data_IF_063825454981
#
_entry.id   IF_063825454981
#
_cell.length_a   1.000
_cell.length_b   1.000
_cell.length_c   1.000
_cell.angle_alpha   90.00
_cell.angle_beta   90.00
_cell.angle_gamma   90.00
#
_symmetry.space_group_name_H-M   'P 1'
#
loop_
_entity.id
_entity.type
_entity.pdbx_description
1 polymer ?
#
# COMPACT_ATOMS: atom_id res chain seq x y z
N UNK A 1 33.16 23.91 11.54
CA UNK A 1 33.42 24.09 10.04
C UNK A 1 33.00 22.47 9.07
N UNK A 2 32.12 22.85 8.51
CA UNK A 2 31.90 21.92 7.25
C UNK A 2 31.98 20.15 7.28
N UNK A 3 30.61 19.89 7.10
CA UNK A 3 30.23 18.69 6.76
C UNK A 3 30.39 19.02 5.30
N UNK A 4 30.70 18.02 4.00
CA UNK A 4 29.89 18.03 3.25
C UNK A 4 29.44 16.93 2.49
N UNK A 5 28.17 16.83 2.19
CA UNK A 5 28.00 15.82 0.74
C UNK A 5 27.63 14.80 1.10
N UNK A 6 26.31 14.43 0.92
CA UNK A 6 25.48 13.31 0.34
C UNK A 6 24.11 13.71 0.18
N UNK A 7 24.21 14.75 -0.76
CA UNK A 7 22.32 14.63 -0.95
C UNK A 7 22.50 13.73 -2.02
N UNK A 8 21.45 12.54 -1.82
CA UNK A 8 21.46 11.67 -2.61
C UNK A 8 19.76 10.98 -2.17
N UNK A 9 19.26 11.50 -3.63
CA UNK A 9 17.81 11.32 -3.19
C UNK A 9 17.61 10.10 -2.74
N UNK A 10 16.77 9.72 -1.38
CA UNK A 10 16.26 8.76 -0.70
C UNK A 10 16.01 7.71 -1.30
N UNK A 11 17.12 7.10 -1.91
CA UNK A 11 16.67 5.18 -2.19
C UNK A 11 15.64 5.08 -1.26
N UNK A 12 14.32 4.64 -1.78
CA UNK A 12 13.19 4.17 -1.13
C UNK A 12 13.70 3.05 0.09
N UNK A 13 13.72 3.76 1.20
CA UNK A 13 14.04 2.41 2.44
C UNK A 13 13.59 1.09 2.19
N UNK A 14 14.24 0.62 1.75
CA UNK A 14 14.15 -1.54 1.17
C UNK A 14 12.86 -1.74 2.25
N UNK A 15 12.23 -1.85 1.77
CA UNK A 15 11.01 -2.70 2.77
C UNK A 15 11.37 -3.89 3.26
N UNK A 16 12.47 -4.01 3.95
CA UNK A 16 12.75 -5.26 4.75
C UNK A 16 13.14 -5.00 6.18
N UNK A 17 11.79 -5.55 6.43
CA UNK A 17 11.11 -5.88 7.64
C UNK A 17 9.55 -6.98 7.40
N UNK A 18 9.23 -7.69 7.16
CA UNK A 18 8.29 -8.62 7.34
C UNK A 18 7.04 -8.18 6.25
N UNK A 19 7.24 -8.03 4.99
CA UNK A 19 6.31 -7.58 3.99
C UNK A 19 5.28 -6.57 4.65
N UNK A 20 5.88 -5.80 4.82
CA UNK A 20 5.42 -4.35 5.06
C UNK A 20 5.23 -3.68 3.36
N UNK A 21 4.68 -2.96 3.37
CA UNK A 21 4.04 -2.26 1.56
C UNK A 21 4.34 -0.93 2.10
N UNK A 22 4.43 0.43 2.13
CA UNK A 22 4.68 1.75 1.64
C UNK A 22 2.83 2.42 1.82
N UNK A 23 3.14 3.36 1.88
CA UNK A 23 2.00 4.61 1.33
C UNK A 23 1.83 4.89 -0.14
N UNK A 24 3.25 4.42 -0.98
CA UNK A 24 3.44 4.99 -2.34
C UNK A 24 2.48 3.77 -3.02
N UNK A 25 2.75 2.25 -2.26
CA UNK A 25 1.60 1.24 -2.88
C UNK A 25 0.65 1.75 -2.79
N UNK A 26 -0.14 2.31 -2.01
CA UNK A 26 -1.68 1.97 -1.77
C UNK A 26 -1.87 3.33 -2.81
N UNK A 27 -1.19 4.24 -2.72
CA UNK A 27 -1.30 5.38 -3.92
C UNK A 27 -1.40 4.92 -5.58
N UNK A 28 -0.07 4.13 -5.43
CA UNK A 28 -0.39 3.32 -7.11
C UNK A 28 -1.56 2.87 -7.17
N UNK A 29 -2.13 1.91 -6.25
CA UNK A 29 -3.42 1.12 -6.06
C UNK A 29 -4.77 1.67 -6.51
N UNK A 30 -4.64 2.95 -5.72
CA UNK A 30 -5.61 4.20 -6.00
C UNK A 30 -5.59 5.07 -7.35
N UNK A 31 -4.25 4.55 -7.35
CA UNK A 31 -3.97 5.92 -9.06
C UNK A 31 -4.50 4.89 -10.52
N UNK A 32 -4.58 3.54 -10.43
CA UNK A 32 -5.29 2.91 -11.51
C UNK A 32 -6.26 3.05 -11.68
N UNK A 33 -7.23 2.68 -10.80
CA UNK A 33 -8.87 2.57 -10.69
C UNK A 33 -9.49 3.42 -9.73
N UNK A 34 -10.05 3.96 -9.09
CA UNK A 34 -10.89 4.46 -8.40
C UNK A 34 -12.28 2.72 -8.01
N UNK A 35 -11.77 2.60 -7.05
CA UNK A 35 -12.97 1.50 -5.80
C UNK A 35 -13.88 1.86 -5.76
N UNK A 36 -15.09 0.94 -5.62
CA UNK A 36 -16.47 1.50 -5.05
C UNK A 36 -16.67 1.12 -4.08
N UNK A 37 -15.32 0.10 -2.87
CA UNK A 37 -15.44 -0.13 -1.49
C UNK A 37 -14.41 -1.80 -1.18
N UNK A 38 -13.99 -1.72 0.25
CA UNK A 38 -13.23 -3.14 0.25
C UNK A 38 -13.17 -4.08 -0.21
N UNK A 39 -14.25 -4.57 -1.06
CA UNK A 39 -14.50 -5.69 -1.83
C UNK A 39 -14.17 -6.05 -3.02
N UNK A 40 -14.19 -5.26 -3.93
CA UNK A 40 -13.68 -4.74 -5.36
C UNK A 40 -12.12 -4.51 -5.00
N UNK A 41 -11.44 -3.82 -4.26
CA UNK A 41 -9.91 -4.09 -4.00
C UNK A 41 -9.59 -5.35 -3.60
N UNK A 42 -10.41 -5.90 -2.34
CA UNK A 42 -9.73 -7.02 -2.58
C UNK A 42 -9.94 -8.31 -3.47
N UNK A 43 -10.77 -8.19 -4.15
CA UNK A 43 -10.82 -9.33 -5.62
C UNK A 43 -9.81 -8.47 -6.29
N UNK A 44 -9.37 -7.58 -6.48
CA UNK A 44 -8.16 -7.00 -7.33
C UNK A 44 -7.15 -7.31 -6.83
N UNK A 45 -6.79 -6.88 -5.48
CA UNK A 45 -5.65 -7.86 -5.46
C UNK A 45 -5.05 -9.31 -4.77
N UNK A 46 -6.25 -10.03 -4.94
CA UNK A 46 -6.41 -11.57 -5.42
C UNK A 46 -5.81 -11.57 -6.55
N UNK A 47 -6.95 -10.81 -7.61
CA UNK A 47 -6.50 -11.63 -8.78
C UNK A 47 -5.51 -11.19 -9.81
N UNK A 48 -5.38 -9.73 -9.51
CA UNK A 48 -4.54 -9.25 -10.54
C UNK A 48 -3.21 -8.39 -9.43
N UNK A 49 -3.46 -8.18 -8.50
CA UNK A 49 -2.42 -7.40 -7.34
C UNK A 49 -1.20 -8.80 -7.39
N UNK A 50 -1.45 -9.87 -7.40
CA UNK A 50 -0.23 -11.05 -7.03
C UNK A 50 0.49 -10.87 -8.71
N UNK A 51 0.08 -10.44 -9.83
CA UNK A 51 1.02 -10.66 -10.71
C UNK A 51 1.32 -9.07 -11.12
N UNK A 52 0.95 -8.13 -10.55
CA UNK A 52 1.32 -6.81 -10.88
C UNK A 52 2.99 -6.36 -10.97
N UNK A 53 3.41 -5.78 -11.82
CA UNK A 53 5.13 -6.03 -11.56
C UNK A 53 5.88 -4.65 -10.79
N UNK A 54 4.58 -3.78 -10.64
CA UNK A 54 5.20 -2.44 -10.03
C UNK A 54 4.86 -3.11 -8.17
N UNK A 55 4.04 -3.82 -8.05
CA UNK A 55 4.01 -4.53 -6.86
C UNK A 55 4.66 -5.59 -6.38
N UNK A 56 5.39 -5.37 -5.31
CA UNK A 56 5.98 -7.09 -4.88
C UNK A 56 5.09 -7.85 -3.53
N UNK A 57 5.37 -9.02 -4.46
CA UNK A 57 4.13 -10.22 -3.96
C UNK A 57 4.00 -10.16 -2.23
N UNK A 58 5.01 -9.55 -1.24
CA UNK A 58 4.95 -9.41 -0.22
C UNK A 58 3.99 -8.45 0.24
N UNK A 59 4.35 -6.56 -0.80
CA UNK A 59 3.48 -6.18 -0.46
C UNK A 59 2.16 -6.23 -0.82
N UNK A 60 1.47 -7.36 -1.82
CA UNK A 60 0.54 -7.39 -2.13
C UNK A 60 -0.78 -8.44 -0.97
N UNK A 61 -0.03 -9.19 0.00
CA UNK A 61 -0.32 -10.20 0.77
C UNK A 61 -0.82 -9.04 2.12
N UNK A 62 0.85 -8.26 2.33
CA UNK A 62 0.34 -7.58 3.28
C UNK A 62 -0.71 -6.33 2.84
N UNK A 63 -0.59 -5.91 2.28
CA UNK A 63 -2.25 -5.04 1.60
C UNK A 63 -3.26 -5.46 2.00
N UNK A 64 -3.52 -6.72 0.79
CA UNK A 64 -4.27 -7.40 1.47
C UNK A 64 -4.80 -7.84 2.62
N UNK A 65 -3.99 -8.37 3.73
CA UNK A 65 -4.13 -8.69 5.28
C UNK A 65 -4.90 -7.59 5.87
N UNK A 66 -4.32 -6.04 5.67
CA UNK A 66 -4.82 -4.68 6.22
C UNK A 66 -6.18 -4.51 5.90
N UNK A 67 -6.49 -4.58 4.49
CA UNK A 67 -7.81 -4.69 4.08
C UNK A 67 -8.76 -5.21 4.32
N UNK A 68 -8.34 -6.39 4.74
CA UNK A 68 -9.36 -7.69 5.20
C UNK A 68 -9.61 -7.56 6.68
N UNK A 69 -8.88 -6.81 7.56
CA UNK A 69 -8.90 -6.54 8.96
C UNK A 69 -9.96 -4.95 8.65
N UNK A 70 -9.82 -3.96 7.73
CA UNK A 70 -9.84 -3.17 7.99
C UNK A 70 -11.26 -2.95 7.37
N UNK A 71 -11.45 -4.04 6.53
CA UNK A 71 -13.27 -4.25 5.92
C UNK A 71 -13.91 -5.45 7.28
N UNK A 72 -13.17 -5.98 8.34
CA UNK A 72 -13.50 -7.01 9.29
C UNK A 72 -14.43 -6.27 10.61
N UNK A 73 -13.81 -4.71 10.77
CA UNK A 73 -14.08 -3.75 11.68
C UNK A 73 -14.87 -3.10 11.23
N UNK A 74 -15.17 -3.09 10.26
CA UNK A 74 -16.13 -2.14 9.32
C UNK A 74 -15.54 -0.43 9.06
N UNK A 75 -14.80 -0.38 8.94
CA UNK A 75 -13.79 0.45 8.69
C UNK A 75 -14.08 1.51 7.37
N UNK A 76 -14.36 2.89 7.15
CA UNK A 76 -15.27 3.66 5.76
C UNK A 76 -14.23 3.39 4.93
N UNK A 77 -14.24 2.88 3.78
CA UNK A 77 -13.19 2.76 2.86
C UNK A 77 -13.47 4.15 1.72
N UNK A 78 -12.34 4.56 1.55
CA UNK A 78 -11.77 5.83 0.91
C UNK A 78 -11.05 5.81 -0.27
N UNK A 79 -11.26 6.44 -1.25
CA UNK A 79 -10.41 6.78 -2.45
C UNK A 79 -9.04 7.64 -2.36
N UNK A 80 -9.48 8.23 -1.05
CA UNK A 80 -7.89 9.29 -0.66
C UNK A 80 -7.24 8.40 -0.42
N UNK A 81 -5.72 8.56 -0.52
CA UNK A 81 -4.62 7.37 -0.17
C UNK A 81 -4.23 7.81 0.91
N UNK A 82 -4.39 8.83 1.53
CA UNK A 82 -3.88 9.33 3.19
C UNK A 82 -4.49 8.39 3.90
N UNK A 83 -5.76 9.18 3.46
CA UNK A 83 -6.67 8.37 4.19
C UNK A 83 -6.69 6.88 4.53
N UNK A 84 -6.78 6.21 3.09
CA UNK A 84 -6.98 4.72 3.53
C UNK A 84 -5.88 4.48 4.05
N UNK A 85 -4.18 4.56 3.68
CA UNK A 85 -3.22 4.06 4.18
C UNK A 85 -2.85 3.80 5.60
N UNK A 86 -4.07 5.21 6.53
CA UNK A 86 -4.52 5.19 8.22
C UNK A 86 -5.25 4.42 8.38
N UNK A 87 -5.99 3.99 7.38
CA UNK A 87 -7.02 2.95 8.17
C UNK A 87 -6.62 1.51 7.94
N UNK A 88 -5.64 1.37 6.97
CA UNK A 88 -4.96 0.14 6.80
C UNK A 88 -3.79 -0.57 8.25
N UNK A 89 -3.64 1.34 8.38
CA UNK A 89 -2.36 0.65 9.54
C UNK A 89 -2.73 0.86 10.49
N UNK A 90 -4.37 0.83 10.99
CA UNK A 90 -4.56 0.84 12.45
C UNK A 90 -4.77 -0.80 12.72
#
# INVERSE_FOLDING_TARGET
MSSPGANRPSARPSASARGDYDSAAVEYVLRDRRWQGWSELLEWLRAEGVNDPHLAQGEVQALRQDAESAAARDAPFTNDADRLWRELKQ
#
